data_IF_292967681942
#
_entry.id   IF_292967681942
#
_cell.length_a   1.000
_cell.length_b   1.000
_cell.length_c   1.000
_cell.angle_alpha   90.00
_cell.angle_beta   90.00
_cell.angle_gamma   90.00
#
_symmetry.space_group_name_H-M   'P 1'
#
loop_
_entity.id
_entity.type
_entity.pdbx_description
1 polymer ?
#
# COMPACT_ATOMS: atom_id res chain seq x y z
N UNK A 1 73.47 -32.00 -52.83
CA UNK A 1 73.26 -32.81 -51.21
C UNK A 1 73.26 -32.17 -50.15
N UNK A 2 72.43 -32.38 -48.82
CA UNK A 2 72.64 -31.61 -47.95
C UNK A 2 71.24 -30.72 -47.22
N UNK A 3 70.34 -31.10 -46.93
CA UNK A 3 69.12 -30.57 -46.27
C UNK A 3 69.52 -29.79 -44.95
N UNK A 4 69.73 -28.79 -44.39
CA UNK A 4 69.96 -28.35 -43.64
C UNK A 4 68.37 -28.32 -42.22
N UNK A 5 68.28 -29.93 -42.26
CA UNK A 5 67.36 -29.94 -41.15
C UNK A 5 67.45 -29.34 -39.84
N UNK A 6 66.31 -28.11 -39.54
CA UNK A 6 66.34 -27.19 -38.21
C UNK A 6 64.88 -28.11 -37.19
N UNK A 7 65.15 -28.02 -35.99
CA UNK A 7 64.68 -29.11 -34.54
C UNK A 7 63.93 -27.74 -34.52
N UNK A 8 62.33 -28.98 -34.00
CA UNK A 8 61.58 -27.26 -33.39
C UNK A 8 61.57 -27.61 -31.90
N UNK A 9 61.50 -26.83 -30.98
CA UNK A 9 62.06 -26.23 -29.87
C UNK A 9 60.31 -26.86 -28.92
N UNK A 10 60.34 -28.23 -28.35
CA UNK A 10 59.42 -28.70 -27.75
C UNK A 10 58.98 -28.32 -26.33
N UNK A 11 60.59 -27.31 -25.54
CA UNK A 11 60.61 -26.79 -24.25
C UNK A 11 59.44 -26.25 -24.03
N UNK A 12 58.88 -25.16 -25.26
CA UNK A 12 57.64 -23.93 -24.84
C UNK A 12 56.57 -24.56 -25.56
N UNK A 13 56.24 -25.57 -25.58
CA UNK A 13 54.95 -26.28 -25.41
C UNK A 13 54.06 -27.08 -24.20
N UNK A 14 55.04 -27.60 -23.52
CA UNK A 14 55.50 -28.08 -22.57
C UNK A 14 54.63 -27.17 -21.13
N UNK A 15 55.59 -25.75 -21.19
CA UNK A 15 55.32 -24.59 -20.29
C UNK A 15 53.58 -23.82 -20.23
N UNK A 16 53.36 -24.49 -21.23
CA UNK A 16 51.98 -24.00 -21.53
C UNK A 16 50.75 -24.64 -21.47
N UNK A 17 50.98 -25.31 -21.29
CA UNK A 17 49.82 -26.63 -21.15
C UNK A 17 49.49 -26.47 -19.22
N UNK A 18 50.69 -26.52 -18.51
CA UNK A 18 50.56 -26.71 -17.52
C UNK A 18 49.95 -25.35 -16.70
N UNK A 19 49.90 -24.12 -17.17
CA UNK A 19 49.34 -22.75 -16.46
C UNK A 19 47.64 -23.18 -17.31
N UNK A 20 47.49 -23.88 -17.76
CA UNK A 20 45.66 -23.79 -17.99
C UNK A 20 45.43 -24.74 -17.83
N UNK A 21 45.86 -26.09 -16.96
CA UNK A 21 45.58 -27.04 -15.67
C UNK A 21 45.19 -26.04 -14.49
N UNK A 22 45.96 -25.71 -14.21
CA UNK A 22 46.45 -24.92 -12.74
C UNK A 22 45.17 -24.32 -12.22
N UNK A 23 45.21 -23.20 -13.67
CA UNK A 23 44.06 -22.15 -13.46
C UNK A 23 42.38 -22.67 -13.59
N UNK A 24 42.24 -24.01 -14.05
CA UNK A 24 41.25 -24.29 -14.16
C UNK A 24 40.50 -24.89 -12.37
N UNK A 25 41.92 -25.89 -12.12
CA UNK A 25 41.54 -26.55 -10.66
C UNK A 25 41.29 -25.15 -9.61
N UNK A 26 41.57 -24.19 -9.46
CA UNK A 26 41.87 -22.91 -8.52
C UNK A 26 40.49 -22.83 -8.98
N UNK A 27 39.86 -22.73 -9.89
CA UNK A 27 38.67 -21.80 -10.41
C UNK A 27 37.39 -22.95 -9.94
N UNK A 28 37.33 -24.25 -9.85
CA UNK A 28 36.93 -24.66 -9.21
C UNK A 28 36.38 -25.14 -8.21
N UNK A 29 37.59 -24.98 -6.99
CA UNK A 29 38.14 -25.02 -5.76
C UNK A 29 36.96 -23.80 -5.20
N UNK A 30 37.33 -22.80 -5.90
CA UNK A 30 37.06 -21.42 -5.42
C UNK A 30 35.11 -21.08 -5.50
N UNK A 31 35.05 -22.06 -6.84
CA UNK A 31 33.08 -21.83 -7.00
C UNK A 31 32.53 -23.05 -6.27
N UNK A 32 33.08 -23.94 -5.66
CA UNK A 32 32.71 -25.17 -4.87
C UNK A 32 32.96 -24.72 -3.37
N UNK A 33 33.84 -23.70 -2.67
CA UNK A 33 33.28 -22.77 -1.27
C UNK A 33 32.86 -21.74 -1.45
N UNK A 34 32.45 -21.05 -2.57
CA UNK A 34 31.41 -20.42 -2.75
C UNK A 34 29.75 -20.90 -3.04
N UNK A 35 30.09 -22.35 -3.56
CA UNK A 35 28.36 -23.01 -3.46
C UNK A 35 27.99 -23.61 -2.13
N UNK A 36 29.10 -23.94 -1.35
CA UNK A 36 28.85 -24.74 0.26
C UNK A 36 28.99 -23.55 0.83
N UNK A 37 29.27 -22.22 1.05
CA UNK A 37 28.85 -21.30 1.86
C UNK A 37 27.62 -20.85 1.75
N UNK A 38 26.44 -20.90 0.03
CA UNK A 38 26.07 -20.78 0.12
C UNK A 38 24.58 -21.60 0.44
N UNK A 39 25.08 -22.57 0.51
CA UNK A 39 24.23 -23.93 0.64
C UNK A 39 23.81 -23.39 2.21
N UNK A 40 24.43 -22.77 3.15
CA UNK A 40 24.43 -22.49 5.02
C UNK A 40 23.05 -22.11 5.11
N UNK A 41 22.17 -22.63 5.67
CA UNK A 41 21.21 -21.97 5.94
C UNK A 41 20.78 -21.14 6.75
N UNK A 42 20.13 -20.26 6.29
CA UNK A 42 20.43 -18.90 6.96
C UNK A 42 20.00 -19.29 9.02
N UNK A 43 20.31 -18.24 9.65
CA UNK A 43 20.01 -19.03 10.89
C UNK A 43 18.49 -18.45 11.24
N UNK A 44 18.24 -19.77 11.76
CA UNK A 44 16.08 -19.20 12.28
C UNK A 44 15.96 -18.12 12.52
N UNK A 45 14.87 -17.69 12.57
CA UNK A 45 14.22 -16.53 12.96
C UNK A 45 14.12 -16.53 14.19
N UNK A 46 14.08 -15.55 14.98
CA UNK A 46 13.83 -15.80 16.39
C UNK A 46 12.88 -16.36 16.65
N UNK A 47 12.54 -17.12 17.40
CA UNK A 47 11.08 -17.80 18.21
C UNK A 47 10.26 -16.97 18.17
N UNK A 48 8.81 -16.49 17.75
CA UNK A 48 7.93 -15.48 17.80
C UNK A 48 7.78 -14.83 19.36
N UNK A 49 8.53 -14.20 19.67
CA UNK A 49 7.99 -13.23 20.99
C UNK A 49 6.92 -13.47 21.80
N UNK A 50 7.19 -13.76 22.72
CA UNK A 50 5.82 -14.03 23.63
C UNK A 50 4.47 -12.76 23.14
N UNK A 51 3.74 -13.10 23.15
CA UNK A 51 2.58 -11.96 22.92
C UNK A 51 2.73 -11.22 24.20
N UNK A 52 2.62 -9.58 23.99
CA UNK A 52 2.59 -8.51 25.14
C UNK A 52 1.46 -8.68 25.89
N UNK A 53 2.27 -8.25 27.47
CA UNK A 53 0.77 -8.17 28.65
C UNK A 53 -0.14 -7.55 28.20
N UNK A 54 -1.18 -7.58 28.35
CA UNK A 54 -2.55 -6.65 27.99
C UNK A 54 -2.65 -5.50 29.00
N UNK A 55 -1.92 -5.62 30.09
CA UNK A 55 -1.63 -3.90 30.96
C UNK A 55 -0.11 -3.72 31.10
N UNK A 56 0.22 -2.46 31.00
CA UNK A 56 1.39 -2.16 31.77
C UNK A 56 1.39 -1.40 32.51
N UNK A 57 1.86 -1.60 33.71
CA UNK A 57 1.68 -0.15 35.02
C UNK A 57 3.10 1.06 35.21
N UNK A 58 2.98 1.96 35.57
CA UNK A 58 4.12 2.51 35.92
C UNK A 58 3.52 4.26 35.87
N UNK A 59 4.03 5.02 36.91
CA UNK A 59 3.95 6.11 37.45
C UNK A 59 2.71 6.16 38.41
N UNK A 60 2.39 4.80 38.44
CA UNK A 60 1.12 5.10 39.58
C UNK A 60 -0.37 4.53 39.20
N UNK A 61 -0.28 4.52 37.47
CA UNK A 61 -1.51 4.25 36.50
C UNK A 61 -1.27 2.62 36.09
N UNK A 62 -2.05 2.47 35.34
CA UNK A 62 -1.84 0.78 34.50
C UNK A 62 -3.00 1.08 33.40
N UNK A 63 -2.48 1.20 32.46
CA UNK A 63 -2.75 1.07 30.73
C UNK A 63 -3.37 -0.37 30.89
N UNK A 64 -4.79 -0.70 30.65
CA UNK A 64 -4.99 -1.80 30.11
C UNK A 64 -5.69 -2.14 28.66
N UNK A 65 -5.42 -2.65 28.19
CA UNK A 65 -5.57 -3.24 26.30
C UNK A 65 -7.32 -3.44 26.40
N UNK A 66 -8.14 -2.26 26.20
CA UNK A 66 -9.43 -2.84 26.00
C UNK A 66 -9.88 -3.26 24.38
N UNK A 67 -10.56 -4.21 24.57
CA UNK A 67 -10.77 -4.59 22.77
C UNK A 67 -12.43 -3.91 22.64
N UNK A 68 -12.38 -2.92 21.22
CA UNK A 68 -13.45 -1.88 20.93
C UNK A 68 -13.97 -2.45 19.51
N UNK A 69 -15.16 -2.73 19.67
CA UNK A 69 -15.63 -3.55 18.14
C UNK A 69 -15.99 -1.78 17.78
N UNK A 70 -15.80 -1.74 16.57
CA UNK A 70 -15.80 -0.44 15.64
C UNK A 70 -17.52 -1.03 14.98
N UNK A 71 -18.40 0.39 14.57
CA UNK A 71 -19.18 0.14 13.64
C UNK A 71 -18.69 0.09 12.40
N UNK A 72 -19.51 -0.50 11.37
CA UNK A 72 -18.84 -0.69 10.08
C UNK A 72 -18.44 0.58 9.17
N UNK A 73 -17.47 0.44 8.34
CA UNK A 73 -16.99 1.30 7.79
C UNK A 73 -18.26 2.56 6.58
N UNK A 74 -17.86 3.84 6.51
CA UNK A 74 -18.88 5.01 5.95
C UNK A 74 -19.73 4.14 4.58
N UNK A 75 -20.65 3.90 4.44
CA UNK A 75 -21.24 3.38 3.20
C UNK A 75 -20.78 4.64 2.04
N UNK A 76 -20.58 4.12 0.81
CA UNK A 76 -20.28 4.64 -0.93
C UNK A 76 -21.45 5.74 -0.87
N UNK A 77 -21.19 6.57 -1.75
CA UNK A 77 -22.57 7.39 -2.23
C UNK A 77 -23.43 6.64 -3.14
N UNK A 78 -24.85 6.60 -2.70
CA UNK A 78 -25.77 6.08 -3.20
C UNK A 78 -26.04 5.82 -4.77
N UNK A 79 -26.09 4.43 -5.08
CA UNK A 79 -26.66 3.98 -6.81
C UNK A 79 -27.08 4.84 -7.51
N UNK A 80 -26.74 5.42 -8.55
CA UNK A 80 -27.27 6.34 -9.29
C UNK A 80 -26.35 6.63 -10.38
N UNK A 81 -26.80 7.52 -11.30
CA UNK A 81 -26.29 8.23 -12.40
C UNK A 81 -25.36 9.57 -12.24
N UNK A 82 -23.98 9.34 -12.04
CA UNK A 82 -23.07 9.93 -11.43
C UNK A 82 -22.05 9.62 -9.87
N UNK A 83 -22.97 8.58 -8.93
CA UNK A 83 -22.54 7.79 -8.39
C UNK A 83 -20.60 7.46 -8.41
N UNK A 84 -20.55 6.81 -9.75
CA UNK A 84 -18.73 6.41 -10.13
C UNK A 84 -17.93 7.30 -9.97
N UNK A 85 -19.18 8.95 -10.54
CA UNK A 85 -17.65 9.72 -10.85
C UNK A 85 -17.91 10.35 -8.99
N UNK A 86 -18.66 10.16 -8.14
CA UNK A 86 -18.43 11.04 -6.69
C UNK A 86 -17.76 9.68 -6.07
N UNK A 87 -17.33 8.38 -5.90
CA UNK A 87 -17.43 7.55 -5.40
C UNK A 87 -15.32 7.45 -6.13
N UNK A 88 -15.09 7.77 -7.26
CA UNK A 88 -13.33 7.68 -7.96
C UNK A 88 -13.11 9.36 -7.39
N UNK A 89 -13.78 10.46 -7.54
CA UNK A 89 -13.10 11.91 -7.50
C UNK A 89 -12.71 12.28 -5.90
N UNK A 90 -14.04 11.64 -5.21
CA UNK A 90 -14.58 12.36 -3.72
C UNK A 90 -14.01 11.94 -2.25
N UNK A 91 -13.78 10.61 -2.67
CA UNK A 91 -13.62 9.77 -1.42
C UNK A 91 -12.07 9.29 -1.05
N UNK A 92 -11.55 10.13 -1.89
CA UNK A 92 -9.76 9.56 -1.37
C UNK A 92 -9.55 10.27 -0.34
N UNK A 93 -10.20 11.89 0.10
CA UNK A 93 -10.04 12.42 1.10
C UNK A 93 -10.90 12.94 2.21
N UNK A 94 -12.02 11.84 2.22
CA UNK A 94 -13.42 12.35 3.10
C UNK A 94 -14.22 10.74 2.47
N UNK A 95 -15.03 10.59 3.51
CA UNK A 95 -16.02 9.75 3.37
C UNK A 95 -17.03 10.50 2.58
N UNK A 96 -18.27 9.79 1.92
CA UNK A 96 -19.09 9.77 1.65
C UNK A 96 -19.93 10.63 2.51
N UNK A 97 -20.34 10.41 3.58
CA UNK A 97 -20.96 10.87 4.93
C UNK A 97 -21.54 12.26 4.94
N UNK A 98 -19.49 13.04 4.60
CA UNK A 98 -19.20 14.10 5.01
C UNK A 98 -20.32 15.11 3.75
N UNK A 99 -20.36 14.75 2.23
CA UNK A 99 -20.75 15.34 1.19
C UNK A 99 -22.84 15.42 1.70
N UNK A 100 -22.67 13.90 1.64
CA UNK A 100 -24.18 13.83 1.89
C UNK A 100 -24.91 14.45 2.82
N UNK A 101 -24.03 14.74 4.09
CA UNK A 101 -24.87 15.47 5.57
C UNK A 101 -24.87 17.16 5.28
N UNK A 102 -24.32 17.77 3.67
CA UNK A 102 -24.47 19.02 3.88
C UNK A 102 -26.04 19.71 3.91
N UNK A 103 -26.40 20.42 4.01
CA UNK A 103 -27.53 21.06 4.16
C UNK A 103 -27.93 21.13 2.90
N UNK A 104 -28.98 21.56 2.71
CA UNK A 104 -29.92 21.23 0.90
C UNK A 104 -29.12 22.75 0.66
N UNK A 105 -28.16 22.67 -0.79
CA UNK A 105 -27.61 23.81 -1.20
C UNK A 105 -28.19 23.75 -2.83
N UNK A 106 -28.30 24.94 -3.20
CA UNK A 106 -28.22 25.02 -4.45
C UNK A 106 -27.64 24.78 -5.54
N UNK A 107 -28.22 24.70 -6.56
CA UNK A 107 -26.89 23.97 -7.93
C UNK A 107 -25.66 24.60 -7.84
N UNK A 108 -25.97 26.59 -7.63
CA UNK A 108 -24.61 26.91 -7.59
C UNK A 108 -23.78 27.02 -6.56
N UNK A 109 -24.57 26.96 -5.33
CA UNK A 109 -23.62 26.65 -4.41
C UNK A 109 -22.84 25.36 -4.11
N UNK A 110 -23.26 24.32 -4.99
CA UNK A 110 -22.66 23.02 -5.20
C UNK A 110 -21.68 23.23 -6.02
N UNK A 111 -21.30 24.07 -6.82
CA UNK A 111 -20.51 23.88 -8.01
C UNK A 111 -19.85 24.73 -7.45
N UNK A 112 -19.68 25.60 -6.65
CA UNK A 112 -18.99 26.21 -6.12
C UNK A 112 -17.93 25.49 -5.07
N UNK A 113 -18.31 24.64 -3.99
CA UNK A 113 -18.28 23.54 -3.13
C UNK A 113 -17.45 23.08 -4.54
N UNK A 114 -17.71 22.47 -5.46
CA UNK A 114 -16.83 20.88 -6.12
C UNK A 114 -15.90 21.78 -6.97
N UNK A 115 -15.89 23.16 -7.30
CA UNK A 115 -14.54 23.92 -7.90
C UNK A 115 -13.70 23.79 -6.83
N UNK A 116 -14.13 24.07 -5.51
CA UNK A 116 -13.06 24.35 -4.54
C UNK A 116 -12.33 22.89 -3.99
N UNK A 117 -13.29 22.10 -4.46
CA UNK A 117 -12.53 20.43 -4.33
C UNK A 117 -11.29 20.83 -5.69
N UNK A 118 -11.77 20.95 -6.59
CA UNK A 118 -10.52 20.72 -7.44
C UNK A 118 -9.12 21.87 -7.31
N UNK A 119 -9.80 22.88 -7.19
CA UNK A 119 -8.61 23.98 -7.17
C UNK A 119 -8.39 24.08 -6.03
N UNK A 120 -8.57 24.20 -4.77
CA UNK A 120 -8.20 24.69 -3.63
C UNK A 120 -7.35 23.22 -3.00
N UNK A 121 -8.32 22.29 -3.02
CA UNK A 121 -7.84 20.72 -2.26
C UNK A 121 -7.20 20.08 -3.26
N UNK A 122 -7.40 20.29 -4.40
CA UNK A 122 -6.02 19.33 -5.49
C UNK A 122 -7.07 17.85 -5.54
N UNK A 123 -8.51 18.09 -5.63
CA UNK A 123 -9.33 16.81 -5.47
C UNK A 123 -8.86 16.93 -7.08
N UNK A 124 -9.06 15.26 -7.77
CA UNK A 124 -8.53 14.88 -8.99
C UNK A 124 -9.96 14.94 -10.21
N UNK A 125 -10.44 15.94 -9.95
CA UNK A 125 -11.51 16.64 -10.75
C UNK A 125 -11.81 16.79 -11.93
N UNK A 126 -11.69 16.04 -13.23
CA UNK A 126 -11.83 16.54 -14.62
C UNK A 126 -12.99 17.52 -14.67
N UNK A 127 -12.42 19.07 -15.14
CA UNK A 127 -13.68 20.10 -15.48
C UNK A 127 -14.68 19.93 -16.63
N UNK A 128 -14.58 18.77 -17.10
CA UNK A 128 -16.10 18.12 -17.93
C UNK A 128 -16.86 17.08 -17.01
N UNK A 129 -16.38 16.78 -15.91
CA UNK A 129 -17.19 16.25 -15.34
C UNK A 129 -18.06 16.68 -13.79
N UNK A 130 -17.47 18.20 -13.82
CA UNK A 130 -18.39 18.77 -12.61
C UNK A 130 -19.69 19.20 -12.53
N UNK A 131 -19.88 19.22 -13.71
CA UNK A 131 -21.58 19.27 -13.87
C UNK A 131 -22.23 18.10 -13.93
N UNK A 132 -21.68 16.88 -14.01
CA UNK A 132 -22.56 15.66 -13.36
C UNK A 132 -22.13 15.67 -12.03
N UNK A 133 -21.49 15.68 -11.95
CA UNK A 133 -21.10 15.72 -10.05
C UNK A 133 -22.23 16.63 -9.04
N UNK A 134 -22.37 17.92 -9.97
CA UNK A 134 -22.71 18.68 -8.92
C UNK A 134 -24.67 18.15 -9.41
N UNK A 135 -24.69 17.90 -10.30
CA UNK A 135 -26.42 17.28 -10.84
C UNK A 135 -26.48 16.32 -9.70
N UNK A 136 -25.61 15.10 -9.58
CA UNK A 136 -25.93 13.85 -8.65
C UNK A 136 -25.89 14.50 -7.23
N UNK A 137 -25.17 15.65 -7.23
CA UNK A 137 -25.12 15.56 -5.62
C UNK A 137 -26.50 16.44 -5.13
N UNK A 138 -27.28 17.61 -6.27
CA UNK A 138 -28.37 18.34 -6.05
C UNK A 138 -29.21 17.05 -5.79
N UNK A 139 -29.51 16.11 -6.51
CA UNK A 139 -30.51 14.95 -6.72
C UNK A 139 -30.55 14.07 -5.25
N UNK A 140 -29.20 13.87 -4.95
CA UNK A 140 -28.93 12.99 -3.75
C UNK A 140 -29.37 14.07 -2.64
N UNK A 141 -28.75 15.25 -2.23
CA UNK A 141 -29.50 16.16 -0.74
C UNK A 141 -30.81 16.78 -0.92
N UNK A 142 -31.99 16.28 -2.21
CA UNK A 142 -32.89 16.33 -2.27
C UNK A 142 -33.79 14.76 -1.81
N UNK A 143 -33.26 13.98 -2.26
CA UNK A 143 -33.82 12.80 -1.54
C UNK A 143 -33.47 12.76 0.34
N UNK A 144 -32.07 12.91 0.89
CA UNK A 144 -32.11 13.29 1.77
C UNK A 144 -33.42 14.18 2.99
N UNK A 145 -34.16 14.77 1.78
CA UNK A 145 -34.50 15.64 2.96
C UNK A 145 -36.42 14.57 2.67
N UNK A 146 -36.36 13.96 1.65
CA UNK A 146 -38.04 13.14 1.98
C UNK A 146 -37.55 12.47 2.74
N UNK A 147 -36.93 11.00 2.90
CA UNK A 147 -36.18 10.40 3.87
C UNK A 147 -36.24 11.35 5.05
N UNK A 148 -36.91 11.49 6.08
CA UNK A 148 -36.50 12.25 7.53
C UNK A 148 -35.79 10.74 7.80
N UNK A 149 -34.44 11.29 8.08
CA UNK A 149 -33.30 10.26 8.77
C UNK A 149 -33.56 10.90 10.47
N UNK A 150 -34.42 9.71 10.67
CA UNK A 150 -34.05 9.71 12.74
C UNK A 150 -32.76 9.41 12.51
N UNK A 151 -32.32 10.19 13.73
CA UNK A 151 -30.53 9.99 13.99
C UNK A 151 -30.84 9.00 14.83
N UNK A 152 -30.38 7.74 14.93
CA UNK A 152 -30.07 6.55 15.74
C UNK A 152 -29.41 7.60 17.23
N UNK A 153 -30.23 7.42 18.64
CA UNK A 153 -30.19 8.22 19.59
C UNK A 153 -28.95 7.29 20.12
N UNK A 154 -28.27 7.66 20.52
CA UNK A 154 -26.68 7.51 20.84
C UNK A 154 -27.53 6.69 22.22
N UNK A 155 -28.00 6.11 22.97
CA UNK A 155 -28.45 5.52 24.07
C UNK A 155 -27.67 4.12 24.30
N UNK A 156 -26.72 3.56 24.39
CA UNK A 156 -26.74 2.61 25.10
C UNK A 156 -24.66 2.25 25.39
N UNK A 157 -24.39 2.86 26.48
CA UNK A 157 -23.08 2.27 27.53
C UNK A 157 -22.95 3.05 28.75
N UNK A 158 -23.89 2.14 29.26
CA UNK A 158 -23.76 2.19 31.00
C UNK A 158 -22.42 1.58 31.49
N UNK A 159 -21.39 2.65 31.86
CA UNK A 159 -20.42 1.96 32.95
C UNK A 159 -20.75 1.74 34.24
N UNK A 160 -21.03 0.31 34.19
CA UNK A 160 -21.00 -0.57 36.04
C UNK A 160 -20.02 -1.33 36.14
N UNK A 161 -18.92 -0.75 36.80
CA UNK A 161 -18.27 -1.77 37.46
C UNK A 161 -16.83 -0.93 38.30
#
# INVERSE_FOLDING_TARGET
MSDRQKTPSYGRALLQLGAMAGGFVIAISLGHHAFVESLKPPPAPPAPAAAPPSAVSGGGFTLTSTSIALPDDDPPYPAGPGADLMNGNCTACHSASMALTQPALSKAQWTSTVEKMRDTYKAAIAEKDIRAIVEYLTKVSAQAKGDGLSAPTSDAGGASG
#
